data_IF_233990657366
#
_entry.id   IF_233990657366
#
_cell.length_a   1.000
_cell.length_b   1.000
_cell.length_c   1.000
_cell.angle_alpha   90.00
_cell.angle_beta   90.00
_cell.angle_gamma   90.00
#
_symmetry.space_group_name_H-M   'P 1'
#
loop_
_entity.id
_entity.type
_entity.pdbx_description
1 polymer ?
#
# COMPACT_ATOMS: atom_id res chain seq x y z
N UNK A 1 -31.47 19.09 -21.08
CA UNK A 1 -30.79 17.82 -19.61
C UNK A 1 -29.39 17.20 -19.91
N UNK A 2 -28.47 18.33 -19.87
CA UNK A 2 -27.04 17.17 -19.17
C UNK A 2 -27.12 16.15 -18.68
N UNK A 3 -26.50 14.95 -19.03
CA UNK A 3 -26.32 13.55 -18.32
C UNK A 3 -24.90 14.47 -16.91
N UNK A 4 -25.31 14.37 -16.06
CA UNK A 4 -24.32 14.92 -14.78
C UNK A 4 -22.94 13.82 -15.02
N UNK A 5 -21.86 14.19 -14.62
CA UNK A 5 -20.85 13.17 -14.99
C UNK A 5 -20.52 11.99 -14.09
N UNK A 6 -20.85 10.55 -14.30
CA UNK A 6 -21.08 9.92 -14.01
C UNK A 6 -19.21 9.35 -12.45
N UNK A 7 -19.51 9.83 -11.71
CA UNK A 7 -18.48 9.94 -10.47
C UNK A 7 -17.83 8.67 -10.82
N UNK A 8 -16.66 8.56 -11.38
CA UNK A 8 -15.79 7.37 -11.58
C UNK A 8 -15.32 6.26 -10.50
N UNK A 9 -15.60 7.20 -9.32
CA UNK A 9 -15.36 6.63 -7.45
C UNK A 9 -16.48 6.19 -7.18
N UNK A 10 -17.71 6.27 -7.74
CA UNK A 10 -18.61 5.67 -7.22
C UNK A 10 -18.62 4.31 -7.86
N UNK A 11 -18.36 3.39 -9.14
CA UNK A 11 -19.00 2.66 -9.84
C UNK A 11 -17.62 1.61 -9.33
N UNK A 12 -16.20 1.86 -8.55
CA UNK A 12 -15.33 0.69 -8.24
C UNK A 12 -15.73 0.38 -7.27
N UNK A 13 -16.42 -0.99 -6.98
CA UNK A 13 -16.63 -2.13 -6.25
C UNK A 13 -15.21 -2.52 -5.37
N UNK A 14 -13.98 -2.61 -5.89
CA UNK A 14 -12.71 -3.31 -5.36
C UNK A 14 -11.47 -3.04 -6.50
N UNK A 15 -10.43 -2.12 -5.66
CA UNK A 15 -9.30 -2.13 -6.31
C UNK A 15 -8.88 -3.22 -5.96
N UNK A 16 -7.84 -3.43 -6.34
CA UNK A 16 -6.35 -4.52 -6.27
C UNK A 16 -5.22 -4.28 -7.24
N UNK A 17 -4.28 -4.06 -6.16
CA UNK A 17 -3.03 -4.35 -6.74
C UNK A 17 -1.79 -5.09 -6.23
N UNK A 18 -0.69 -5.36 -7.21
CA UNK A 18 0.29 -6.52 -6.61
C UNK A 18 1.64 -5.46 -7.27
N UNK A 19 2.62 -5.78 -6.06
CA UNK A 19 4.42 -5.01 -6.59
C UNK A 19 5.24 -6.02 -6.13
N UNK A 20 6.31 -5.86 -7.24
CA UNK A 20 6.77 -7.26 -7.00
C UNK A 20 8.03 -7.62 -5.94
N UNK A 21 8.31 -8.34 -5.46
CA UNK A 21 9.41 -8.59 -4.44
C UNK A 21 10.77 -8.65 -5.04
N UNK A 22 11.69 -7.60 -4.50
CA UNK A 22 13.31 -7.84 -5.37
C UNK A 22 13.96 -8.75 -4.34
N UNK A 23 15.02 -9.33 -5.04
CA UNK A 23 16.44 -9.49 -4.73
C UNK A 23 17.72 -8.94 -4.85
N UNK A 24 18.83 -8.29 -3.40
CA UNK A 24 19.50 -7.55 -3.57
C UNK A 24 20.99 -8.34 -3.91
N UNK A 25 21.72 -7.93 -4.68
CA UNK A 25 22.57 -8.26 -5.29
C UNK A 25 24.15 -7.96 -5.00
N UNK A 26 24.06 -6.83 -4.47
CA UNK A 26 24.79 -5.81 -3.52
C UNK A 26 24.47 -4.19 -3.53
N UNK A 27 25.44 -3.56 -2.92
CA UNK A 27 25.46 -2.38 -2.51
C UNK A 27 24.10 -2.06 -1.28
N UNK A 28 23.45 -3.49 -0.64
CA UNK A 28 22.48 -3.35 0.20
C UNK A 28 22.90 -2.36 1.63
N UNK A 29 22.31 -1.43 1.93
CA UNK A 29 22.99 -0.47 3.38
C UNK A 29 23.42 0.54 2.77
N UNK A 30 23.84 1.01 1.42
CA UNK A 30 24.78 1.94 0.61
C UNK A 30 23.35 3.20 0.98
N UNK A 31 22.33 2.87 0.51
CA UNK A 31 21.18 3.53 0.05
C UNK A 31 20.14 4.57 1.54
N UNK A 32 20.83 3.99 2.94
CA UNK A 32 20.19 4.32 3.94
C UNK A 32 21.29 5.60 4.45
N UNK A 33 20.94 6.53 5.14
CA UNK A 33 21.87 7.48 6.08
C UNK A 33 22.45 6.66 7.36
N UNK A 34 23.70 6.85 7.52
CA UNK A 34 24.10 7.97 7.56
C UNK A 34 25.04 8.12 5.78
N UNK A 35 25.40 6.97 6.06
CA UNK A 35 26.22 6.60 4.71
C UNK A 35 25.92 7.11 3.12
N UNK A 36 24.64 7.37 2.95
CA UNK A 36 23.82 7.58 1.97
C UNK A 36 23.84 9.28 1.71
N UNK A 37 23.62 9.88 2.83
CA UNK A 37 23.92 11.08 2.65
C UNK A 37 25.39 11.82 2.80
N UNK A 38 26.28 10.96 2.52
CA UNK A 38 27.48 11.23 3.61
C UNK A 38 28.97 11.22 2.36
N UNK A 39 28.45 9.78 1.10
CA UNK A 39 29.21 9.09 0.12
C UNK A 39 28.10 9.07 -1.03
N UNK A 40 26.97 9.41 -1.22
CA UNK A 40 25.95 8.72 -2.20
C UNK A 40 25.84 7.19 -2.23
N UNK A 41 24.39 6.83 -2.39
CA UNK A 41 24.39 5.09 -1.89
C UNK A 41 23.95 4.90 -3.63
N UNK A 42 24.76 3.54 -3.58
CA UNK A 42 24.48 2.62 -4.74
C UNK A 42 23.77 1.30 -4.40
N UNK A 43 22.81 0.76 -4.89
CA UNK A 43 22.48 -0.61 -4.87
C UNK A 43 21.97 -1.46 -6.54
N UNK A 44 22.53 -2.35 -6.65
CA UNK A 44 21.95 -3.30 -7.46
C UNK A 44 21.32 -4.73 -7.25
N UNK A 45 20.08 -4.21 -7.55
CA UNK A 45 19.05 -5.23 -7.19
C UNK A 45 18.08 -5.65 -8.54
N UNK A 46 17.21 -6.88 -8.45
CA UNK A 46 15.46 -6.87 -9.55
C UNK A 46 14.63 -7.51 -8.45
N UNK A 47 13.57 -7.39 -9.49
CA UNK A 47 12.38 -7.91 -9.20
C UNK A 47 12.18 -9.46 -9.68
N UNK A 48 12.01 -10.03 -8.49
CA UNK A 48 11.22 -11.54 -8.71
C UNK A 48 9.79 -11.88 -8.76
N UNK A 49 9.85 -12.59 -9.63
CA UNK A 49 8.11 -13.58 -9.99
C UNK A 49 7.51 -13.83 -8.33
N UNK A 50 7.70 -12.88 -7.74
CA UNK A 50 6.61 -12.66 -6.25
C UNK A 50 6.00 -11.53 -5.83
N UNK A 51 5.49 -11.82 -4.96
CA UNK A 51 4.15 -10.39 -4.87
C UNK A 51 3.86 -10.27 -4.20
N UNK A 52 3.57 -8.93 -3.22
CA UNK A 52 2.87 -9.06 -2.22
C UNK A 52 1.58 -8.39 -2.87
N UNK A 53 0.30 -8.34 -2.33
CA UNK A 53 -0.93 -7.87 -3.22
C UNK A 53 -1.46 -6.94 -1.63
N UNK A 54 -2.36 -6.00 -2.43
CA UNK A 54 -3.16 -5.00 -1.84
C UNK A 54 -4.43 -4.81 -2.08
N UNK A 55 -6.09 -5.21 -1.24
CA UNK A 55 -7.17 -5.07 -1.84
C UNK A 55 -7.54 -3.88 -1.23
N UNK A 56 -7.98 -3.08 -1.86
CA UNK A 56 -9.25 -1.99 -1.39
C UNK A 56 -10.45 -2.02 -1.76
N UNK A 57 -11.50 -2.19 -0.62
CA UNK A 57 -12.57 -2.17 -0.82
C UNK A 57 -13.46 -0.90 -0.48
N UNK A 58 -13.78 0.05 -1.04
CA UNK A 58 -14.49 1.01 -0.49
C UNK A 58 -15.88 0.59 0.33
N UNK A 59 -16.37 1.09 1.65
CA UNK A 59 -17.74 0.57 2.41
C UNK A 59 -18.03 1.43 1.84
N UNK A 60 -19.60 1.44 2.29
CA UNK A 60 -20.82 2.05 2.42
C UNK A 60 -21.17 2.65 3.97
N UNK A 61 -20.42 2.29 4.57
CA UNK A 61 -20.05 2.61 5.97
C UNK A 61 -19.19 3.89 6.65
N UNK A 62 -19.14 4.39 7.38
CA UNK A 62 -18.31 5.49 7.68
C UNK A 62 -17.25 4.52 8.60
N UNK A 63 -17.12 3.64 8.19
CA UNK A 63 -15.56 2.72 8.98
C UNK A 63 -14.26 2.65 8.13
N UNK A 64 -12.98 2.53 9.00
CA UNK A 64 -12.18 1.62 7.94
C UNK A 64 -11.73 0.81 8.89
N UNK A 65 -11.41 0.02 7.90
CA UNK A 65 -10.58 -1.79 8.12
C UNK A 65 -9.35 -2.18 7.69
N UNK A 66 -8.43 -2.62 8.47
CA UNK A 66 -7.20 -3.00 8.06
C UNK A 66 -6.79 -4.56 8.61
N UNK A 67 -6.95 -5.30 7.24
CA UNK A 67 -6.29 -6.91 7.19
C UNK A 67 -4.98 -7.04 6.84
N UNK A 68 -4.63 -7.53 7.60
CA UNK A 68 -3.12 -8.40 7.48
C UNK A 68 -3.41 -9.77 7.24
N UNK A 69 -3.01 -10.77 6.29
CA UNK A 69 -3.01 -11.71 5.97
C UNK A 69 -1.80 -12.48 6.33
N UNK A 70 -0.77 -12.05 6.63
CA UNK A 70 0.50 -12.48 7.42
C UNK A 70 0.19 -12.21 8.85
N UNK A 71 -0.22 -11.86 9.77
CA UNK A 71 -0.24 -11.41 10.92
C UNK A 71 -1.80 -11.96 11.22
N UNK A 72 -2.54 -12.70 10.32
CA UNK A 72 -4.11 -13.16 10.68
C UNK A 72 -4.88 -12.17 11.13
N UNK A 73 -4.95 -11.18 11.29
CA UNK A 73 -5.21 -10.27 12.08
C UNK A 73 -6.20 -8.87 11.56
N UNK A 74 -7.30 -9.03 12.18
CA UNK A 74 -7.87 -7.72 11.27
C UNK A 74 -8.37 -6.95 12.70
N UNK A 75 -8.41 -5.52 11.86
CA UNK A 75 -9.04 -4.34 12.79
C UNK A 75 -9.29 -3.36 12.43
N UNK A 76 -10.38 -3.11 12.92
CA UNK A 76 -11.58 -1.97 12.17
C UNK A 76 -11.55 -0.62 13.18
N UNK A 77 -11.99 0.74 12.60
CA UNK A 77 -11.75 2.01 13.63
C UNK A 77 -13.49 2.60 12.42
N UNK A 78 -13.51 2.86 13.44
CA UNK A 78 -15.00 3.96 13.44
C UNK A 78 -14.92 5.34 14.18
N UNK A 79 -15.74 6.39 13.07
CA UNK A 79 -15.47 7.81 14.02
C UNK A 79 -15.48 8.43 15.07
N UNK A 80 -16.27 7.26 15.91
CA UNK A 80 -16.94 7.51 17.20
C UNK A 80 -15.93 7.47 18.32
N UNK A 81 -14.58 6.56 17.94
CA UNK A 81 -13.89 6.16 19.27
C UNK A 81 -12.63 6.94 19.31
N UNK A 82 -12.34 8.12 18.44
CA UNK A 82 -11.05 8.86 17.95
C UNK A 82 -11.58 10.16 18.78
N UNK A 83 -12.40 10.55 19.85
CA UNK A 83 -12.38 12.02 20.13
C UNK A 83 -13.25 12.03 21.32
N UNK A 84 -13.01 11.59 22.56
CA UNK A 84 -13.08 11.50 24.07
C UNK A 84 -11.92 11.70 24.94
#
# INVERSE_FOLDING_TARGET
>A
MTPQPKNFLSQIKMVRARTPLRLSFGGGGTDVSPYADTHGGCVLNATISRYVYGTLVPKSERSIGFRSFDYGTVVYWTQEEQFK
#
